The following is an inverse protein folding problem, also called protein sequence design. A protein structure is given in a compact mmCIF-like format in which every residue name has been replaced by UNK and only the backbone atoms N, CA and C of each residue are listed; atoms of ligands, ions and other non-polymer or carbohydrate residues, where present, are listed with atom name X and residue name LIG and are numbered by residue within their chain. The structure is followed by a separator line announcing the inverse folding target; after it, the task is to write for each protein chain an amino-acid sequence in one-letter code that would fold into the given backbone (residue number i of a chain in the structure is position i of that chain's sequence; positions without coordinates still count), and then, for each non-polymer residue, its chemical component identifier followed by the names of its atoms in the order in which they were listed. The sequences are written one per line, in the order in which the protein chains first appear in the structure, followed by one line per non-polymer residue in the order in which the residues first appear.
data_IF_812765085280
#
_entry.id   IF_812765085280
#
_cell.length_a   1.000
_cell.length_b   1.000
_cell.length_c   1.000
_cell.angle_alpha   90.00
_cell.angle_beta   90.00
_cell.angle_gamma   90.00
#
_symmetry.space_group_name_H-M   'P 1'
#
loop_
_entity.id
_entity.type
_entity.pdbx_description
1 polymer ?
#
# COMPACT_ATOMS: atom_id res chain seq x y z
N UNK A 1 9.72 5.47 -29.10
CA UNK A 1 10.42 5.62 -27.70
C UNK A 1 9.68 4.20 -26.87
N UNK A 2 10.99 3.89 -26.27
CA UNK A 2 10.15 2.44 -25.07
C UNK A 2 9.79 3.55 -24.37
N UNK A 3 8.97 3.19 -23.93
CA UNK A 3 7.83 3.85 -22.52
C UNK A 3 9.04 2.59 -21.25
N UNK A 4 9.81 3.59 -20.65
CA UNK A 4 10.33 3.46 -19.34
C UNK A 4 9.47 3.05 -17.99
N UNK A 5 9.23 2.16 -17.79
CA UNK A 5 8.43 2.02 -16.40
C UNK A 5 9.11 2.12 -14.82
N UNK A 6 8.52 2.54 -13.92
CA UNK A 6 8.94 2.82 -12.70
C UNK A 6 8.04 1.82 -11.98
N UNK A 7 8.86 0.57 -10.57
CA UNK A 7 8.15 0.87 -9.56
C UNK A 7 8.59 1.77 -8.68
N UNK A 8 7.39 2.04 -8.16
CA UNK A 8 7.54 3.42 -6.68
C UNK A 8 7.22 2.27 -5.63
N UNK A 9 8.27 2.73 -4.69
CA UNK A 9 7.78 2.17 -2.90
C UNK A 9 7.58 3.17 -2.22
N UNK A 10 6.28 3.13 -2.10
CA UNK A 10 5.63 4.13 -1.13
C UNK A 10 5.85 3.27 0.71
N UNK A 11 6.53 4.09 1.52
CA UNK A 11 7.28 3.49 2.60
C UNK A 11 6.30 3.94 4.00
N UNK A 12 6.12 5.04 3.58
CA UNK A 12 4.82 5.29 4.28
C UNK A 12 3.53 4.35 3.93
N UNK A 13 3.06 4.18 3.21
CA UNK A 13 2.28 2.87 3.18
C UNK A 13 2.84 1.58 3.57
N UNK A 14 3.89 1.44 4.13
CA UNK A 14 4.01 -0.17 4.88
C UNK A 14 3.56 0.18 5.97
N UNK A 15 2.00 -0.78 6.35
CA UNK A 15 1.69 -0.95 7.46
C UNK A 15 2.05 -2.02 8.13
N UNK A 16 1.91 -1.81 9.91
CA UNK A 16 2.11 -2.77 10.69
C UNK A 16 0.89 -2.48 11.51
N UNK A 17 0.36 -3.81 12.00
CA UNK A 17 -0.64 -3.20 12.90
C UNK A 17 -0.21 -3.83 13.90
N UNK A 18 0.17 -3.51 15.10
CA UNK A 18 -0.32 -3.59 16.50
C UNK A 18 0.37 -2.43 17.26
N UNK A 19 -0.73 -1.60 18.73
CA UNK A 19 -0.23 -0.93 19.43
C UNK A 19 0.86 -0.50 19.80
N UNK A 20 1.29 0.66 19.18
CA UNK A 20 2.31 2.42 19.63
C UNK A 20 3.67 1.41 19.53
N UNK A 21 4.60 1.51 18.89
CA UNK A 21 5.99 2.71 19.20
C UNK A 21 7.21 2.48 18.16
N UNK A 22 7.74 3.35 17.51
CA UNK A 22 9.03 3.88 16.87
C UNK A 22 9.63 3.00 15.12
N UNK A 23 10.40 3.96 14.42
CA UNK A 23 11.13 4.62 13.19
C UNK A 23 12.30 4.62 13.20
N UNK A 24 12.62 4.69 11.42
CA UNK A 24 13.47 5.38 10.66
C UNK A 24 13.77 4.54 9.15
N UNK A 25 14.34 5.92 8.60
CA UNK A 25 14.40 5.36 6.62
C UNK A 25 15.72 5.03 6.16
N UNK A 26 15.82 4.88 4.88
CA UNK A 26 15.91 4.93 3.78
C UNK A 26 16.37 4.51 2.54
N UNK A 27 15.72 5.05 1.26
CA UNK A 27 15.76 4.63 0.20
C UNK A 27 17.00 4.42 -0.84
N UNK A 28 16.82 2.63 -1.12
CA UNK A 28 17.04 2.44 -2.71
C UNK A 28 15.56 1.53 -3.01
N UNK A 29 14.92 1.48 -4.59
CA UNK A 29 13.84 0.46 -4.26
C UNK A 29 13.68 -0.55 -3.73
N UNK A 30 14.01 -0.91 -2.45
CA UNK A 30 14.44 -1.97 -1.66
C UNK A 30 13.18 -3.57 -2.28
N UNK A 31 13.96 -4.38 -2.31
CA UNK A 31 13.54 -5.56 -2.68
C UNK A 31 12.26 -5.83 -1.49
N UNK A 32 11.14 -5.98 -1.68
CA UNK A 32 10.15 -5.45 -0.29
C UNK A 32 9.98 -7.27 -0.03
N UNK A 33 10.37 -7.91 0.72
CA UNK A 33 10.59 -8.89 2.03
C UNK A 33 9.03 -9.25 1.99
N UNK A 34 8.56 -10.14 0.97
CA UNK A 34 7.33 -10.04 1.56
C UNK A 34 6.92 -11.92 1.27
N UNK A 35 5.58 -12.34 1.77
CA UNK A 35 5.21 -13.89 1.72
C UNK A 35 4.13 -14.10 0.89
N UNK A 36 3.66 -13.03 0.18
CA UNK A 36 2.84 -13.38 -0.59
C UNK A 36 2.91 -11.75 -1.99
N UNK A 37 2.62 -11.96 -3.01
CA UNK A 37 2.43 -10.06 -3.29
C UNK A 37 1.06 -10.28 -4.49
N UNK A 38 0.59 -9.24 -3.79
CA UNK A 38 -1.30 -9.28 -4.35
C UNK A 38 -0.82 -7.63 -5.37
N UNK A 39 -1.79 -7.81 -6.25
CA UNK A 39 -1.70 -6.80 -7.56
C UNK A 39 -2.92 -6.73 -7.94
N UNK A 40 -3.34 -4.91 -7.73
CA UNK A 40 -4.65 -4.26 -8.37
C UNK A 40 -4.00 -3.46 -9.53
N UNK A 41 -5.10 -3.69 -11.09
CA UNK A 41 -5.11 -2.37 -11.51
C UNK A 41 -5.42 -1.05 -11.34
N UNK A 42 -4.97 -0.37 -11.30
CA UNK A 42 -5.47 0.98 -11.30
C UNK A 42 -5.36 2.41 -12.55
N UNK A 43 -6.27 2.73 -12.66
CA UNK A 43 -6.23 3.63 -13.88
C UNK A 43 -5.25 4.53 -14.24
N UNK A 44 -4.58 4.61 -14.88
CA UNK A 44 -3.56 6.37 -14.75
C UNK A 44 -4.34 7.60 -14.60
N UNK A 45 -5.69 8.19 -14.94
CA UNK A 45 -6.85 8.65 -14.75
C UNK A 45 -6.89 8.92 -13.11
N UNK A 46 -7.24 7.69 -12.71
CA UNK A 46 -7.00 8.14 -11.24
C UNK A 46 -6.21 8.10 -10.35
N UNK A 47 -4.79 7.65 -10.54
CA UNK A 47 -3.58 7.83 -9.98
C UNK A 47 -3.20 9.29 -10.15
N UNK A 48 -3.15 9.72 -11.07
CA UNK A 48 -2.77 11.30 -11.40
C UNK A 48 -3.82 11.99 -10.67
N UNK A 49 -5.18 11.58 -10.52
CA UNK A 49 -6.30 12.70 -9.72
C UNK A 49 -5.81 12.27 -8.70
N UNK A 50 -5.39 11.43 -7.96
CA UNK A 50 -5.15 11.20 -6.74
C UNK A 50 -3.85 11.73 -6.22
N UNK A 51 -3.00 12.20 -6.56
CA UNK A 51 -1.58 12.70 -6.37
C UNK A 51 -1.40 13.96 -7.22
N UNK A 52 -1.35 15.05 -6.49
CA UNK A 52 -1.00 16.57 -6.57
C UNK A 52 -0.31 17.42 -6.47
N UNK A 53 0.71 17.90 -7.44
CA UNK A 53 1.62 19.06 -6.40
C UNK A 53 1.50 20.13 -6.98
N UNK A 54 1.62 21.08 -6.66
CA UNK A 54 1.97 22.79 -6.72
C UNK A 54 3.33 23.33 -6.30
N UNK A 55 3.35 23.92 -7.75
CA UNK A 55 5.04 24.55 -7.63
C UNK A 55 5.14 26.06 -7.92
N UNK A 56 5.77 27.16 -7.28
CA UNK A 56 5.52 28.37 -8.34
C UNK A 56 7.02 28.94 -8.69
N UNK A 57 7.85 27.89 -8.44
CA UNK A 57 9.23 27.84 -8.73
C UNK A 57 9.50 27.13 -10.11
N UNK A 58 10.13 27.09 -10.84
CA UNK A 58 10.93 26.62 -12.00
C UNK A 58 12.08 25.38 -11.26
N UNK A 59 12.01 25.35 -10.16
CA UNK A 59 13.05 24.21 -9.70
C UNK A 59 12.39 22.97 -8.36
N UNK A 60 11.60 22.05 -8.77
CA UNK A 60 11.06 21.04 -8.58
C UNK A 60 11.83 20.50 -7.24
N UNK A 61 13.40 20.38 -7.96
CA UNK A 61 14.45 19.62 -6.80
C UNK A 61 15.01 21.25 -6.14
N UNK A 62 14.60 21.63 -5.50
CA UNK A 62 15.19 22.49 -4.72
C UNK A 62 14.09 22.52 -3.57
N UNK A 63 14.71 21.61 -2.14
CA UNK A 63 13.95 21.11 -1.15
C UNK A 63 14.00 22.50 0.11
N UNK A 64 14.79 23.62 -0.28
CA UNK A 64 14.99 24.65 0.36
C UNK A 64 13.73 25.61 0.31
N UNK A 65 12.77 25.46 0.99
CA UNK A 65 11.61 26.33 1.59
C UNK A 65 10.34 26.31 0.91
N UNK A 66 9.18 26.27 1.66
CA UNK A 66 7.30 25.81 1.15
C UNK A 66 6.93 26.05 0.30
N UNK A 67 7.70 25.79 -0.93
CA UNK A 67 7.57 26.52 -2.55
C UNK A 67 6.56 25.78 -3.22
N UNK A 68 6.84 24.52 -2.83
CA UNK A 68 6.43 23.24 -3.48
C UNK A 68 5.63 22.48 -2.17
N UNK A 69 4.32 22.56 -2.94
CA UNK A 69 2.80 21.71 -1.99
C UNK A 69 2.61 20.79 -2.49
N UNK A 70 2.13 19.21 -1.49
CA UNK A 70 1.97 18.28 -1.90
C UNK A 70 0.73 17.97 -1.48
N UNK A 71 -0.25 17.31 -2.76
CA UNK A 71 -1.69 17.04 -1.97
C UNK A 71 -2.21 15.27 -2.89
N UNK A 72 -2.63 14.84 -1.74
CA UNK A 72 -3.02 13.71 -2.17
C UNK A 72 -5.15 13.94 -2.57
N UNK A 73 -5.80 13.61 -3.54
CA UNK A 73 -6.95 14.48 -3.57
C UNK A 73 -7.60 12.94 -3.91
N UNK A 74 -8.84 12.63 -3.29
CA UNK A 74 -9.84 12.16 -3.53
C UNK A 74 -10.63 12.15 -5.15
N UNK A 75 -10.51 10.82 -5.57
CA UNK A 75 -11.33 10.75 -6.79
C UNK A 75 -12.46 11.69 -6.81
N UNK A 76 -13.50 11.78 -5.96
CA UNK A 76 -14.90 12.63 -5.90
C UNK A 76 -14.53 14.52 -5.86
N UNK A 77 -13.62 14.66 -5.62
CA UNK A 77 -13.36 16.13 -4.94
C UNK A 77 -12.54 16.49 -6.65
N UNK A 78 -13.35 16.55 -7.71
CA UNK A 78 -12.42 17.36 -9.24
C UNK A 78 -13.57 18.34 -9.09
N UNK A 79 -13.31 19.41 -7.94
CA UNK A 79 -13.70 20.55 -8.27
C UNK A 79 -14.72 21.30 -7.85
N UNK A 80 -15.36 20.91 -6.87
CA UNK A 80 -16.85 21.50 -6.54
C UNK A 80 -16.64 22.68 -4.44
N UNK A 81 -15.94 22.17 -4.16
CA UNK A 81 -16.17 22.66 -3.09
C UNK A 81 -14.95 23.39 -2.00
N UNK A 82 -13.96 24.24 -2.13
CA UNK A 82 -12.45 24.25 -1.65
C UNK A 82 -12.90 24.21 0.25
N UNK A 83 -13.63 23.68 0.71
CA UNK A 83 -14.78 23.81 2.23
C UNK A 83 -14.47 21.72 2.18
N UNK A 84 -14.84 20.94 1.29
CA UNK A 84 -14.91 19.82 1.29
C UNK A 84 -13.87 19.04 1.44
N UNK A 85 -13.72 18.58 3.06
CA UNK A 85 -12.82 17.85 3.63
C UNK A 85 -11.82 16.99 2.89
N UNK A 86 -11.04 17.48 2.66
CA UNK A 86 -9.81 16.83 2.44
C UNK A 86 -9.88 14.83 2.79
N UNK A 87 -9.26 14.48 1.21
CA UNK A 87 -9.37 12.55 1.25
C UNK A 87 -9.68 11.73 2.20
N UNK A 88 -10.79 10.44 1.21
CA UNK A 88 -10.15 9.17 1.58
C UNK A 88 -10.25 8.56 -0.18
N UNK A 89 -9.59 7.44 -0.08
CA UNK A 89 -9.85 6.36 -0.98
C UNK A 89 -11.27 5.76 -1.08
N UNK A 90 -11.73 5.80 -2.26
CA UNK A 90 -12.81 5.28 -2.44
C UNK A 90 -12.59 3.75 -2.27
N UNK A 91 -13.67 2.94 -1.66
CA UNK A 91 -13.69 2.05 -1.33
C UNK A 91 -12.80 1.07 -2.33
N UNK A 92 -12.36 0.65 -3.58
CA UNK A 92 -11.93 0.16 -4.52
C UNK A 92 -10.13 0.70 -4.78
N UNK A 93 -9.66 1.19 -3.36
CA UNK A 93 -7.99 1.20 -3.48
C UNK A 93 -7.59 0.45 -1.98
N UNK A 94 -9.13 -0.50 -1.37
CA UNK A 94 -8.68 -1.51 0.18
C UNK A 94 -7.88 -2.43 -0.48
N UNK A 95 -6.19 -2.73 -0.04
CA UNK A 95 -5.92 -3.34 -0.83
C UNK A 95 -5.95 -5.26 -0.03
N UNK A 96 -6.71 -5.37 0.93
CA UNK A 96 -6.61 -6.65 1.54
C UNK A 96 -8.63 -7.02 0.50
N UNK A 97 -8.95 -6.31 -0.08
CA UNK A 97 -10.30 -6.96 -0.94
C UNK A 97 -10.17 -6.59 -2.83
N UNK A 98 -9.52 -5.56 -3.01
CA UNK A 98 -9.73 -5.27 -4.08
C UNK A 98 -8.64 -5.71 -4.97
N UNK A 99 -7.69 -5.91 -4.43
CA UNK A 99 -5.92 -6.86 -4.81
C UNK A 99 -6.06 -8.39 -5.40
N UNK A 100 -5.79 -8.90 -5.85
CA UNK A 100 -5.31 -10.25 -6.18
C UNK A 100 -4.51 -10.77 -5.95
N UNK A 101 -4.13 -11.68 -5.14
CA UNK A 101 -2.53 -12.44 -4.40
C UNK A 101 -1.89 -12.99 -6.09
N UNK A 102 -1.37 -12.98 -6.75
CA UNK A 102 -0.54 -13.28 -7.55
C UNK A 102 0.51 -14.33 -7.43
N UNK A 103 1.14 -14.16 -6.80
CA UNK A 103 2.94 -15.13 -6.21
C UNK A 103 2.65 -15.10 -4.75
N UNK A 104 2.94 -15.98 -4.11
CA UNK A 104 3.38 -16.64 -2.42
C UNK A 104 1.55 -17.08 -1.96
N UNK A 105 0.83 -17.38 -2.66
CA UNK A 105 -0.71 -17.51 -2.39
C UNK A 105 -0.65 -19.13 -1.52
N UNK A 106 -1.29 -19.11 -0.44
CA UNK A 106 -1.15 -20.17 0.63
C UNK A 106 -2.28 -21.45 -0.54
N UNK A 107 -3.12 -21.31 -1.56
CA UNK A 107 -3.73 -22.41 -2.61
C UNK A 107 -4.26 -21.38 -2.90
N UNK A 108 -4.83 -22.17 -4.51
CA UNK A 108 -5.60 -21.46 -5.59
C UNK A 108 -6.77 -22.26 -5.53
N UNK A 109 -6.86 -23.73 -5.32
CA UNK A 109 -7.72 -24.55 -5.39
C UNK A 109 -8.65 -25.20 -3.72
N UNK A 110 -10.00 -25.52 -3.66
CA UNK A 110 -10.70 -26.01 -2.61
C UNK A 110 -10.58 -27.53 -2.88
N UNK A 111 -10.81 -27.93 -1.89
CA UNK A 111 -10.93 -29.23 -1.62
C UNK A 111 -11.49 -30.57 -2.82
N UNK A 112 -12.37 -29.74 -3.53
CA UNK A 112 -13.14 -30.42 -4.88
C UNK A 112 -12.24 -30.54 -5.72
N UNK A 113 -10.84 -29.54 -5.81
CA UNK A 113 -10.18 -29.19 -7.06
C UNK A 113 -10.95 -28.11 -7.87
N UNK A 114 -11.64 -26.92 -7.77
CA UNK A 114 -12.20 -26.11 -7.85
C UNK A 114 -11.55 -25.11 -7.63
N UNK A 115 -10.91 -23.80 -8.84
CA UNK A 115 -10.34 -22.71 -8.93
C UNK A 115 -11.51 -21.52 -7.25
N UNK A 116 -10.46 -21.27 -6.26
CA UNK A 116 -11.07 -20.52 -5.28
C UNK A 116 -11.76 -19.31 -5.89
N UNK A 117 -12.63 -19.08 -6.01
CA UNK A 117 -13.32 -17.62 -5.83
C UNK A 117 -12.98 -16.06 -5.58
N UNK A 118 -12.04 -16.74 -4.35
CA UNK A 118 -11.64 -15.33 -3.69
C UNK A 118 -10.31 -15.39 -3.49
N UNK A 119 -9.03 -14.82 -4.15
CA UNK A 119 -7.76 -14.10 -4.07
C UNK A 119 -7.47 -13.27 -3.71
N UNK A 120 -8.11 -12.62 -2.63
CA UNK A 120 -7.80 -11.40 -1.72
C UNK A 120 -7.25 -11.85 -1.01
N UNK A 121 -6.01 -10.91 -0.48
CA UNK A 121 -5.29 -10.92 0.58
C UNK A 121 -5.98 -11.22 2.14
N UNK A 122 -6.84 -10.93 2.52
CA UNK A 122 -8.19 -11.44 3.40
C UNK A 122 -8.28 -12.45 2.87
N UNK A 123 -8.67 -13.49 2.49
CA UNK A 123 -8.99 -14.79 2.39
C UNK A 123 -7.29 -15.41 2.24
N UNK A 124 -7.09 -14.89 1.61
CA UNK A 124 -5.49 -15.73 2.19
C UNK A 124 -4.76 -15.56 3.05
N UNK A 125 -4.81 -14.84 3.74
CA UNK A 125 -4.60 -14.49 5.68
C UNK A 125 -5.32 -15.85 6.05
N UNK A 126 -7.10 -16.05 5.93
CA UNK A 126 -7.28 -16.42 6.63
C UNK A 126 -7.41 -18.55 6.33
N UNK A 127 -6.51 -18.44 5.02
CA UNK A 127 -6.02 -19.66 4.78
C UNK A 127 -4.77 -20.27 5.04
N UNK A 128 -3.76 -18.77 5.30
CA UNK A 128 -2.63 -19.38 6.00
C UNK A 128 -3.07 -19.94 7.78
N UNK A 129 -3.98 -18.75 8.16
CA UNK A 129 -4.34 -19.35 9.66
C UNK A 129 -4.50 -20.65 9.78
N UNK A 130 -5.39 -21.28 8.78
CA UNK A 130 -5.75 -22.54 8.80
C UNK A 130 -4.86 -23.50 8.49
N UNK A 131 -3.21 -23.36 7.34
CA UNK A 131 -2.35 -24.20 7.35
C UNK A 131 -1.60 -24.18 8.79
N UNK A 132 -1.75 -22.86 9.45
CA UNK A 132 -0.41 -23.20 10.47
C UNK A 132 -1.10 -23.52 12.13
N UNK A 133 -2.59 -23.41 11.95
CA UNK A 133 -3.52 -24.33 13.37
C UNK A 133 -3.60 -25.59 12.79
N UNK A 134 -4.05 -26.24 12.10
CA UNK A 134 -4.27 -27.67 11.25
C UNK A 134 -3.98 -28.16 10.47
N UNK A 135 -2.08 -27.68 10.16
CA UNK A 135 -1.46 -28.05 8.59
C UNK A 135 -2.08 -27.88 7.44
N UNK A 136 -3.05 -27.63 7.19
CA UNK A 136 -4.34 -27.20 6.07
C UNK A 136 -4.89 -26.13 5.97
N UNK A 137 -4.55 -25.38 5.03
CA UNK A 137 -5.76 -24.31 4.12
C UNK A 137 -7.37 -25.15 3.97
N UNK A 138 -7.33 -26.48 3.82
CA UNK A 138 -8.80 -26.81 3.86
C UNK A 138 -9.50 -26.66 5.44
N UNK A 139 -8.82 -26.51 6.18
CA UNK A 139 -9.25 -25.78 7.97
C UNK A 139 -9.51 -24.64 7.89
N UNK A 140 -10.48 -23.59 6.99
CA UNK A 140 -10.64 -22.71 7.16
C UNK A 140 -12.25 -22.65 7.14
N UNK A 141 -12.98 -24.12 6.84
CA UNK A 141 -14.10 -24.66 7.29
C UNK A 141 -13.76 -24.73 8.49
N UNK A 142 -13.26 -24.88 9.37
CA UNK A 142 -13.14 -25.07 10.64
C UNK A 142 -13.49 -23.56 11.59
N UNK A 143 -13.59 -22.54 11.18
CA UNK A 143 -13.81 -21.26 11.63
C UNK A 143 -15.26 -21.10 11.47
N UNK A 144 -16.00 -20.98 12.35
CA UNK A 144 -17.37 -20.82 12.40
C UNK A 144 -17.37 -19.17 12.52
N UNK A 145 -16.39 -18.38 12.43
CA UNK A 145 -16.74 -16.82 12.39
C UNK A 145 -15.46 -16.22 11.23
N UNK A 146 -15.71 -16.94 10.06
CA UNK A 146 -14.36 -16.90 8.62
C UNK A 146 -15.05 -15.73 8.03
N UNK A 147 -16.36 -15.55 7.79
CA UNK A 147 -16.89 -13.93 7.28
C UNK A 147 -16.77 -12.83 8.03
N UNK A 148 -16.68 -13.08 9.70
CA UNK A 148 -16.38 -11.94 10.28
C UNK A 148 -14.54 -11.50 10.52
N UNK A 149 -13.98 -12.63 10.42
CA UNK A 149 -12.67 -12.40 10.66
C UNK A 149 -12.20 -11.82 9.00
N UNK A 150 -12.62 -11.98 7.99
CA UNK A 150 -12.36 -10.79 6.77
C UNK A 150 -12.67 -9.99 6.78
N UNK A 151 -14.48 -9.58 7.17
CA UNK A 151 -14.97 -8.51 7.34
C UNK A 151 -13.92 -7.39 8.24
N UNK A 152 -13.54 -8.11 9.22
CA UNK A 152 -12.43 -6.77 10.22
C UNK A 152 -11.33 -6.73 9.47
N UNK A 153 -10.48 -7.87 8.74
CA UNK A 153 -9.03 -7.41 8.09
C UNK A 153 -9.73 -7.00 6.80
N UNK A 154 -10.55 -6.23 6.44
CA UNK A 154 -10.91 -5.43 5.34
C UNK A 154 -10.77 -3.95 5.69
N UNK A 155 -11.88 -4.05 6.51
CA UNK A 155 -12.14 -2.76 7.74
C UNK A 155 -11.15 -2.07 8.45
N UNK A 156 -9.95 -2.71 8.70
CA UNK A 156 -8.48 -2.20 9.56
C UNK A 156 -7.79 -1.92 8.65
N UNK A 157 -7.61 -2.69 7.39
CA UNK A 157 -6.98 -2.05 6.56
C UNK A 157 -7.54 -0.86 5.73
N UNK A 158 -8.44 -1.03 5.78
CA UNK A 158 -9.12 0.64 4.85
C UNK A 158 -8.79 1.82 5.56
N UNK A 159 -9.25 1.58 6.86
CA UNK A 159 -8.99 2.73 8.31
C UNK A 159 -7.44 3.17 7.93
N UNK A 160 -6.51 1.87 8.02
CA UNK A 160 -5.16 2.68 8.77
C UNK A 160 -5.02 3.49 6.86
N UNK A 161 -5.18 2.36 5.70
CA UNK A 161 -4.20 3.06 4.90
C UNK A 161 -5.31 4.39 4.47
N UNK A 162 -6.69 4.59 4.78
CA UNK A 162 -7.03 5.86 4.44
C UNK A 162 -6.46 6.78 5.39
N UNK A 163 -6.24 6.40 6.90
CA UNK A 163 -5.55 7.29 8.12
C UNK A 163 -4.28 8.07 7.15
N UNK A 164 -3.53 7.45 6.52
CA UNK A 164 -2.01 7.56 6.16
C UNK A 164 -2.35 8.52 4.44
N UNK A 165 -3.39 8.23 4.03
CA UNK A 165 -3.88 9.32 3.27
C UNK A 165 -4.58 10.70 3.21
N UNK A 166 -5.03 10.77 4.65
CA UNK A 166 -5.44 11.44 5.72
C UNK A 166 -4.33 12.69 6.17
N UNK A 167 -3.44 11.92 6.71
CA UNK A 167 -2.38 12.57 7.15
C UNK A 167 -1.48 13.31 5.75
N UNK A 168 -1.42 12.60 4.86
CA UNK A 168 -0.97 13.04 3.56
C UNK A 168 -1.29 14.36 2.85
N UNK A 169 -2.59 14.48 3.14
CA UNK A 169 -3.45 14.93 2.27
C UNK A 169 -2.99 16.13 1.60
N UNK A 170 -2.53 17.33 2.87
CA UNK A 170 -1.56 18.64 2.27
C UNK A 170 -0.51 19.14 3.39
N UNK A 171 0.80 18.55 2.32
CA UNK A 171 2.01 18.60 3.00
C UNK A 171 2.81 19.60 1.96
N UNK A 172 3.83 20.26 2.61
CA UNK A 172 5.48 20.85 2.18
C UNK A 172 6.51 20.27 1.88
N UNK A 173 7.25 20.70 1.06
CA UNK A 173 8.81 20.50 1.36
C UNK A 173 9.65 20.50 2.67
N UNK A 174 8.89 21.65 3.87
CA UNK A 174 9.51 21.36 4.97
C UNK A 174 8.86 20.05 5.21
N UNK A 175 7.54 19.47 4.98
CA UNK A 175 7.37 18.02 5.54
C UNK A 175 8.57 16.84 4.88
N UNK A 176 9.53 16.73 5.45
CA UNK A 176 10.87 16.02 4.61
C UNK A 176 10.76 14.57 5.08
N UNK A 177 9.18 13.88 6.06
CA UNK A 177 9.23 12.64 6.52
C UNK A 177 8.43 11.49 5.17
N UNK A 178 8.64 10.49 5.37
CA UNK A 178 8.10 9.74 4.43
C UNK A 178 6.55 9.89 4.05
N UNK A 179 5.56 10.22 5.17
CA UNK A 179 4.14 10.65 5.42
C UNK A 179 3.72 11.03 4.37
N UNK A 180 4.69 12.37 3.76
CA UNK A 180 4.35 12.97 2.51
C UNK A 180 4.80 12.27 1.19
N UNK A 181 3.83 11.58 0.77
CA UNK A 181 3.63 10.47 -0.34
C UNK A 181 3.58 10.68 -1.81
N UNK A 182 3.52 12.13 -1.99
CA UNK A 182 3.13 12.62 -3.13
C UNK A 182 4.64 13.59 -3.43
N UNK A 183 5.45 13.74 -2.58
CA UNK A 183 7.22 14.46 -2.12
C UNK A 183 7.76 13.06 -2.79
N UNK A 184 7.79 11.70 -2.00
CA UNK A 184 8.27 10.19 -2.23
C UNK A 184 7.95 10.20 -3.62
N UNK A 185 6.59 9.86 -4.41
CA UNK A 185 6.80 9.75 -5.63
C UNK A 185 7.42 10.47 -6.37
N UNK A 186 7.27 12.30 -6.42
CA UNK A 186 7.97 13.20 -6.99
C UNK A 186 9.23 13.10 -7.35
N UNK A 187 10.51 12.83 -5.85
CA UNK A 187 11.63 11.93 -5.66
C UNK A 187 12.04 11.09 -6.65
N UNK A 188 10.91 9.93 -6.39
CA UNK A 188 11.49 8.61 -6.90
C UNK A 188 11.43 8.61 -8.53
N UNK A 189 10.47 9.44 -9.39
CA UNK A 189 10.23 10.00 -10.58
C UNK A 189 11.87 10.91 -10.88
N UNK A 190 11.87 12.07 -10.09
CA UNK A 190 13.12 12.98 -10.19
C UNK A 190 14.34 12.38 -10.74
N UNK A 191 14.70 11.23 -9.48
CA UNK A 191 15.66 10.57 -9.47
C UNK A 191 15.79 9.41 -10.88
N UNK A 192 14.42 9.03 -11.22
CA UNK A 192 15.03 7.81 -12.30
C UNK A 192 14.65 8.28 -13.47
N UNK A 193 13.83 9.29 -13.64
CA UNK A 193 12.94 9.83 -15.22
C UNK A 193 13.20 11.08 -14.97
N UNK A 194 14.03 12.42 -15.13
CA UNK A 194 13.47 13.95 -14.61
C UNK A 194 12.82 14.35 -15.73
N UNK A 195 13.05 13.35 -16.84
CA UNK A 195 12.66 14.07 -18.20
C UNK A 195 10.62 14.19 -18.12
N UNK A 196 10.24 13.85 -17.39
CA UNK A 196 8.69 13.31 -17.07
C UNK A 196 8.04 14.85 -16.49
N UNK A 197 9.62 16.11 -16.15
CA UNK A 197 8.71 16.88 -15.45
C UNK A 197 9.21 17.90 -16.46
N UNK A 198 9.54 17.80 -17.99
CA UNK A 198 9.46 18.71 -18.65
C UNK A 198 8.22 19.57 -19.23
N UNK A 199 7.63 19.46 -19.21
CA UNK A 199 6.09 19.96 -19.63
C UNK A 199 5.56 20.56 -18.05
N UNK A 200 6.28 20.54 -16.80
CA UNK A 200 5.38 20.83 -15.78
C UNK A 200 5.81 22.30 -15.61
N UNK A 201 5.02 23.42 -15.31
CA UNK A 201 4.69 24.98 -15.52
C UNK A 201 5.32 25.16 -13.80
N UNK A 202 5.83 26.52 -13.62
CA UNK A 202 5.50 26.99 -12.52
C UNK A 202 4.07 27.49 -12.12
N UNK A 203 3.50 27.26 -11.51
CA UNK A 203 2.22 27.82 -11.34
C UNK A 203 1.38 27.49 -10.05
N UNK A 204 0.54 28.28 -10.02
CA UNK A 204 -0.19 28.37 -8.64
C UNK A 204 -1.64 27.01 -8.41
N UNK A 205 -1.25 26.77 -9.96
CA UNK A 205 -2.42 25.56 -9.93
C UNK A 205 -1.92 24.44 -9.81
N UNK A 206 -2.82 23.30 -9.17
CA UNK A 206 -2.31 22.01 -8.81
C UNK A 206 -2.02 20.95 -10.28
N UNK A 207 -1.07 20.47 -10.46
CA UNK A 207 -0.47 19.91 -11.08
C UNK A 207 -0.65 18.10 -10.86
N UNK A 208 -0.55 17.33 -11.69
CA UNK A 208 -0.85 15.77 -11.67
C UNK A 208 0.81 15.30 -11.48
N UNK A 209 1.06 14.43 -10.39
CA UNK A 209 2.43 13.52 -10.56
C UNK A 209 2.34 13.23 -12.39
N UNK A 210 3.63 12.99 -12.63
CA UNK A 210 3.68 12.36 -14.51
C UNK A 210 3.86 11.12 -14.06
N UNK A 211 2.67 10.34 -13.27
CA UNK A 211 3.33 8.89 -13.24
C UNK A 211 2.24 7.95 -15.05
N UNK A 212 2.76 7.49 -15.78
CA UNK A 212 2.71 6.63 -17.10
C UNK A 212 1.91 5.32 -16.50
N UNK A 213 1.27 4.99 -17.50
CA UNK A 213 0.77 3.51 -18.03
C UNK A 213 2.18 2.48 -17.95
N UNK A 214 1.65 1.69 -16.83
CA UNK A 214 2.95 0.24 -16.88
C UNK A 214 3.80 0.80 -15.59
N UNK A 215 3.73 1.75 -15.05
CA UNK A 215 4.20 2.00 -13.69
C UNK A 215 3.55 1.60 -12.83
N UNK A 216 4.11 1.32 -11.79
CA UNK A 216 3.57 0.79 -10.42
C UNK A 216 3.73 1.54 -8.74
N UNK A 217 3.29 1.43 -8.06
CA UNK A 217 3.02 2.16 -6.84
C UNK A 217 2.99 0.02 -5.92
N UNK A 218 4.24 0.91 -5.09
CA UNK A 218 4.18 -1.10 -4.02
C UNK A 218 4.54 -0.59 -2.86
N UNK A 219 3.84 -1.10 -1.85
CA UNK A 219 4.38 -1.06 -0.15
C UNK A 219 3.73 -2.47 0.65
N UNK A 220 4.08 -3.08 1.62
CA UNK A 220 3.95 -3.66 2.37
C UNK A 220 2.71 -3.46 3.62
N UNK A 221 1.80 -4.94 3.64
CA UNK A 221 0.93 -4.81 4.82
C UNK A 221 1.59 -6.14 5.42
N UNK A 222 1.55 -5.78 7.12
CA UNK A 222 1.79 -6.79 7.71
C UNK A 222 0.18 -7.10 8.56
N UNK A 223 -0.61 -8.76 8.07
CA UNK A 223 -1.65 -8.72 9.24
C UNK A 223 -0.95 -9.61 10.36
N UNK A 224 -1.70 -9.31 11.34
CA UNK A 224 -1.01 -9.92 12.33
C UNK A 224 -1.81 -10.43 13.20
N UNK A 225 -1.84 -11.72 13.69
CA UNK A 225 -2.33 -12.33 14.60
C UNK A 225 -2.84 -11.79 15.88
N UNK A 226 -4.13 -11.77 16.78
CA UNK A 226 -4.32 -11.43 18.19
C UNK A 226 -2.93 -12.19 18.97
N UNK A 227 -2.52 -11.16 19.64
CA UNK A 227 -1.57 -11.96 20.80
C UNK A 227 -2.34 -12.81 21.71
N UNK A 228 -3.09 -12.84 22.18
CA UNK A 228 -3.68 -14.35 22.71
C UNK A 228 -4.16 -15.06 21.59
N UNK A 229 -4.33 -15.14 20.28
CA UNK A 229 -3.85 -16.22 19.62
C UNK A 229 -2.57 -17.49 20.20
N UNK A 230 -1.82 -16.47 19.80
CA UNK A 230 -0.34 -17.17 19.75
C UNK A 230 -0.53 -18.08 21.38
N UNK A 231 -0.79 -17.36 22.62
CA UNK A 231 -1.10 -18.18 23.82
C UNK A 231 -1.83 -19.48 23.61
N UNK A 232 -3.29 -19.47 23.02
CA UNK A 232 -3.96 -20.41 23.12
C UNK A 232 -3.52 -21.58 22.33
N UNK A 233 -3.24 -21.70 21.25
CA UNK A 233 -2.57 -22.07 19.96
C UNK A 233 -1.38 -23.01 20.91
N UNK A 234 -0.43 -22.02 21.48
CA UNK A 234 1.19 -22.54 22.38
C UNK A 234 2.42 -22.68 20.93
N UNK A 235 1.43 -21.70 20.03
CA UNK A 235 2.72 -21.22 18.60
C UNK A 235 2.57 -20.07 18.84
N UNK A 236 4.68 -20.21 19.80
CA UNK A 236 5.37 -19.09 20.36
C UNK A 236 6.33 -19.02 19.55
N UNK A 237 6.39 -19.54 18.42
CA UNK A 237 7.87 -19.85 17.29
C UNK A 237 7.77 -18.17 16.71
N UNK A 238 8.62 -17.97 17.11
CA UNK A 238 9.18 -16.40 16.59
C UNK A 238 9.55 -17.59 15.06
N UNK A 239 9.06 -16.29 13.75
CA UNK A 239 9.48 -16.94 12.46
C UNK A 239 10.73 -17.13 12.15
N UNK A 240 11.12 -18.09 12.02
CA UNK A 240 12.42 -18.66 11.47
C UNK A 240 13.20 -18.12 9.76
N UNK A 241 12.97 -16.80 9.91
CA UNK A 241 13.68 -15.89 8.90
C UNK A 241 14.55 -14.74 9.42
N UNK A 242 16.00 -14.67 8.33
CA UNK A 242 16.48 -13.57 8.50
C UNK A 242 16.41 -12.06 8.10
N UNK A 243 15.46 -12.09 7.77
CA UNK A 243 14.50 -11.00 7.33
C UNK A 243 14.05 -9.69 7.76
N UNK A 244 13.98 -9.72 9.55
CA UNK A 244 12.97 -8.89 9.91
C UNK A 244 14.13 -8.22 11.19
N UNK A 245 15.20 -7.92 11.04
CA UNK A 245 15.92 -7.81 12.12
C UNK A 245 15.13 -6.03 12.85
N UNK A 246 14.22 -5.27 12.05
CA UNK A 246 14.13 -3.95 12.32
C UNK A 246 12.13 -4.18 12.62
N UNK A 247 11.49 -4.94 12.67
CA UNK A 247 9.93 -5.10 12.87
C UNK A 247 9.94 -5.73 14.33
N UNK A 248 9.31 -4.45 15.16
CA UNK A 248 8.91 -4.43 16.66
C UNK A 248 7.29 -4.67 16.88
N UNK A 249 6.52 -5.52 17.64
CA UNK A 249 7.05 -6.83 18.07
C UNK A 249 8.09 -7.91 16.61
N UNK A 250 8.96 -9.00 16.87
CA UNK A 250 8.71 -9.80 15.96
C UNK A 250 7.90 -10.36 15.36
N UNK A 251 7.81 -10.88 14.03
CA UNK A 251 6.68 -11.39 13.42
C UNK A 251 7.01 -13.06 14.08
N UNK A 252 5.85 -13.50 14.33
CA UNK A 252 5.23 -14.86 14.73
C UNK A 252 4.59 -15.45 13.84
N UNK A 253 4.64 -17.31 13.58
CA UNK A 253 4.28 -17.96 12.95
C UNK A 253 3.00 -17.61 11.75
N UNK A 254 2.02 -16.80 12.65
CA UNK A 254 0.32 -16.78 12.42
C UNK A 254 0.52 -15.54 11.41
N UNK A 255 1.43 -14.48 11.83
CA UNK A 255 1.59 -13.17 10.85
C UNK A 255 1.81 -13.76 9.64
N UNK A 256 1.59 -12.61 8.62
CA UNK A 256 2.07 -12.61 6.89
C UNK A 256 2.21 -11.49 6.63
N UNK A 257 2.99 -11.23 5.78
CA UNK A 257 2.97 -10.09 5.00
C UNK A 257 3.08 -10.30 3.42
N UNK A 258 2.09 -9.40 3.34
CA UNK A 258 1.50 -8.48 1.94
C UNK A 258 2.73 -7.94 1.58
N UNK A 259 2.68 -8.04 -0.07
CA UNK A 259 3.60 -6.61 -0.98
C UNK A 259 2.07 -6.21 -1.71
N UNK A 260 2.17 -5.47 -1.51
CA UNK A 260 0.92 -4.60 -2.14
C UNK A 260 1.41 -3.81 -3.39
N UNK A 261 0.68 -4.42 -4.67
CA UNK A 261 1.25 -3.72 -5.83
C UNK A 261 -0.05 -3.30 -6.54
N UNK A 262 -0.26 -1.88 -6.83
CA UNK A 262 -0.66 -1.18 -7.59
C UNK A 262 -0.33 -0.80 -9.50
N UNK A 263 -0.52 -1.90 -10.07
CA UNK A 263 -0.27 -1.42 -11.77
C UNK A 263 -1.13 -0.53 -12.04
N UNK A 264 -0.36 0.92 -12.94
CA UNK A 264 -1.06 1.85 -13.58
C UNK A 264 -1.54 1.13 -15.20
N UNK A 265 -2.58 1.03 -15.09
CA UNK A 265 -3.25 0.95 -16.47
C UNK A 265 -3.47 2.05 -17.50
N UNK A 266 -3.61 2.09 -18.46
CA UNK A 266 -4.23 2.77 -19.81
C UNK A 266 -5.88 3.18 -19.21
N UNK A 267 -6.41 4.17 -19.23
CA UNK A 267 -7.42 4.58 -19.24
C UNK A 267 -8.76 4.10 -20.00
N UNK A 268 -9.66 3.01 -19.84
CA UNK A 268 -10.25 2.43 -20.46
C UNK A 268 -11.63 3.39 -21.42
#
# INVERSE_FOLDING_TARGET
MAVSNINFVLSALEQDFSSLLATIEQATPGTLLVDATAVQNVTRSRVRSTFKFQTDSDDLNDLSGADVKYYVRSSTDLGLDASSTYMGLDASWNPMSDTVVQTGMVATTGSNGASLNDMSPSADYLRHLADVLFGTHFGVDLFTNETAIIDNIIAESQGEVQGHFIAAASMTNADNTSINLTRELIKQIFDTYPQRFQDVSATYLEQSVPIETGDSISFRIIVRADGDQALVTGITNIRDAVLDVNISPPLTKLDRVYGIKFLVVADS
#
